data_IF_983957330579
#
_entry.id   IF_983957330579
#
_cell.length_a   1.000
_cell.length_b   1.000
_cell.length_c   1.000
_cell.angle_alpha   90.00
_cell.angle_beta   90.00
_cell.angle_gamma   90.00
#
_symmetry.space_group_name_H-M   'P 1'
#
loop_
_entity.id
_entity.type
_entity.pdbx_description
1 polymer ?
#
# COMPACT_ATOMS: atom_id res chain seq x y z
N UNK A 1 -18.73 -37.89 -26.01
CA UNK A 1 -17.70 -38.59 -25.14
C UNK A 1 -16.49 -38.07 -25.27
N UNK A 2 -16.25 -36.91 -24.96
CA UNK A 2 -15.93 -36.33 -23.43
C UNK A 2 -14.56 -37.25 -22.80
N UNK A 3 -13.58 -35.71 -22.68
CA UNK A 3 -12.90 -35.78 -21.64
C UNK A 3 -12.31 -34.18 -21.94
N UNK A 4 -13.07 -33.02 -21.27
CA UNK A 4 -12.61 -32.30 -21.03
C UNK A 4 -11.35 -31.71 -19.67
N UNK A 5 -10.12 -31.77 -20.45
CA UNK A 5 -8.82 -31.73 -19.49
C UNK A 5 -9.69 -30.18 -19.32
N UNK A 6 -9.65 -30.24 -17.83
CA UNK A 6 -9.78 -29.05 -16.98
C UNK A 6 -8.31 -28.51 -16.86
N UNK A 7 -8.13 -27.20 -17.74
CA UNK A 7 -6.53 -26.58 -17.30
C UNK A 7 -7.38 -25.94 -16.09
N UNK A 8 -5.93 -25.68 -15.05
CA UNK A 8 -6.65 -24.77 -13.73
C UNK A 8 -6.08 -23.58 -14.44
N UNK A 9 -7.46 -22.33 -14.28
CA UNK A 9 -7.39 -20.86 -14.44
C UNK A 9 -7.36 -20.93 -12.59
N UNK A 10 -6.14 -20.75 -12.09
CA UNK A 10 -6.11 -19.94 -10.60
C UNK A 10 -4.47 -20.27 -10.49
N UNK A 11 -3.66 -19.13 -11.46
CA UNK A 11 -2.59 -18.53 -10.91
C UNK A 11 -2.69 -17.06 -9.73
N UNK A 12 -3.10 -17.48 -8.74
CA UNK A 12 -2.91 -16.08 -8.24
C UNK A 12 -1.61 -15.96 -8.08
N UNK A 13 -1.19 -15.05 -8.56
CA UNK A 13 0.20 -14.13 -8.76
C UNK A 13 0.19 -13.16 -7.31
N UNK A 14 0.61 -13.81 -6.47
CA UNK A 14 0.91 -13.25 -4.88
C UNK A 14 2.29 -12.38 -5.20
N UNK A 15 1.83 -11.01 -5.72
CA UNK A 15 3.05 -10.52 -5.63
C UNK A 15 4.03 -10.37 -4.09
N UNK A 16 4.99 -11.13 -3.79
CA UNK A 16 5.29 -10.63 -2.48
C UNK A 16 5.73 -9.45 -2.73
N UNK A 17 6.12 -8.17 -3.20
CA UNK A 17 6.74 -6.95 -2.82
C UNK A 17 5.51 -6.13 -2.09
N UNK A 18 4.36 -6.42 -1.82
CA UNK A 18 3.60 -5.60 -0.65
C UNK A 18 3.93 -6.08 0.73
N UNK A 19 4.73 -5.56 1.15
CA UNK A 19 5.09 -5.72 3.17
C UNK A 19 4.06 -5.36 3.77
N UNK A 20 3.45 -6.29 4.27
CA UNK A 20 3.98 -6.65 5.61
C UNK A 20 4.03 -5.10 6.33
N UNK A 21 2.80 -4.53 6.66
CA UNK A 21 2.28 -3.52 7.84
C UNK A 21 1.00 -2.68 7.92
N UNK A 22 -0.03 -3.82 7.57
CA UNK A 22 -1.02 -3.04 8.13
C UNK A 22 -2.23 -4.06 8.74
N UNK A 23 -1.45 -4.41 9.96
CA UNK A 23 -2.09 -5.13 10.76
C UNK A 23 -3.93 -4.21 10.91
N UNK A 24 -4.90 -5.55 11.23
CA UNK A 24 -5.97 -5.41 11.02
C UNK A 24 -6.87 -4.64 11.98
N UNK A 25 -6.37 -2.72 11.68
CA UNK A 25 -7.39 -1.69 12.95
C UNK A 25 -8.40 -1.18 12.01
N UNK A 26 -9.02 -1.84 10.90
CA UNK A 26 -9.62 -0.92 9.98
C UNK A 26 -11.19 -2.06 10.54
N UNK A 27 -11.22 -2.22 11.77
CA UNK A 27 -12.98 -2.33 12.17
C UNK A 27 -13.27 -1.20 12.83
N UNK A 28 -13.90 -0.30 11.67
CA UNK A 28 -14.37 0.64 12.43
C UNK A 28 -15.37 0.82 13.88
N UNK A 29 -14.83 0.85 14.16
CA UNK A 29 -14.93 0.88 16.16
C UNK A 29 -15.03 2.37 16.19
N UNK A 30 -15.75 2.97 15.81
CA UNK A 30 -16.98 4.12 15.97
C UNK A 30 -17.21 3.89 17.27
N UNK A 31 -17.01 4.23 18.77
CA UNK A 31 -17.52 3.84 19.83
C UNK A 31 -19.07 4.58 19.44
N UNK A 32 -19.90 3.59 19.38
CA UNK A 32 -21.72 4.48 19.44
C UNK A 32 -21.76 5.18 20.36
N UNK A 33 -20.97 5.23 21.50
CA UNK A 33 -20.91 6.56 22.42
C UNK A 33 -20.58 7.73 22.31
N UNK A 34 -20.52 8.25 20.78
CA UNK A 34 -19.76 9.46 20.11
C UNK A 34 -21.81 10.29 20.17
N UNK A 35 -22.54 9.67 20.34
CA UNK A 35 -23.63 9.93 20.24
C UNK A 35 -24.64 11.05 21.65
N UNK A 36 -24.18 10.75 22.63
CA UNK A 36 -24.16 11.66 23.74
C UNK A 36 -23.53 13.27 23.71
N UNK A 37 -24.16 13.92 22.58
CA UNK A 37 -23.73 15.05 22.83
C UNK A 37 -24.49 15.45 24.62
N UNK A 38 -24.08 15.99 25.48
CA UNK A 38 -24.33 16.30 26.42
C UNK A 38 -25.23 17.33 26.00
N UNK A 39 -26.34 17.40 26.00
CA UNK A 39 -27.78 18.54 26.09
C UNK A 39 -28.38 18.71 27.32
N UNK A 40 -27.64 19.51 27.73
CA UNK A 40 -27.86 19.61 29.26
C UNK A 40 -29.45 20.11 29.14
N UNK A 41 -30.68 19.35 29.71
CA UNK A 41 -31.76 19.61 29.29
C UNK A 41 -32.30 20.80 30.33
N UNK A 42 -33.05 21.95 29.48
CA UNK A 42 -33.02 22.99 29.65
C UNK A 42 -32.79 24.07 29.16
N UNK A 43 -32.72 25.10 28.43
CA UNK A 43 -32.30 26.07 27.98
C UNK A 43 -32.01 27.14 29.47
N UNK A 44 -31.11 27.53 29.69
CA UNK A 44 -30.83 28.59 30.08
C UNK A 44 -30.59 29.68 29.26
N UNK A 45 -31.26 31.04 29.65
CA UNK A 45 -31.54 32.36 28.55
C UNK A 45 -29.78 32.64 28.17
N UNK A 46 -29.47 32.67 27.05
CA UNK A 46 -28.56 32.74 26.25
C UNK A 46 -27.42 33.88 26.74
N UNK A 47 -26.81 33.29 27.73
CA UNK A 47 -25.81 34.45 28.25
C UNK A 47 -24.28 33.89 27.41
N UNK A 48 -23.61 34.52 26.61
CA UNK A 48 -22.65 34.11 25.84
C UNK A 48 -21.58 34.25 26.20
N UNK A 49 -20.81 32.76 26.65
CA UNK A 49 -19.90 32.23 27.54
C UNK A 49 -18.87 32.41 26.87
N UNK A 50 -18.35 33.45 26.45
CA UNK A 50 -16.74 33.51 25.50
C UNK A 50 -15.96 32.80 26.29
N UNK A 51 -15.10 31.85 25.91
CA UNK A 51 -13.75 31.15 26.14
C UNK A 51 -12.60 32.03 27.14
N UNK A 52 -12.81 33.74 27.11
CA UNK A 52 -11.71 34.31 27.18
C UNK A 52 -12.48 34.83 28.16
N UNK A 53 -12.31 34.79 30.00
CA UNK A 53 -12.76 35.03 30.97
C UNK A 53 -11.76 36.23 31.13
N UNK A 54 -12.48 37.21 31.19
CA UNK A 54 -11.74 38.47 32.03
C UNK A 54 -11.34 38.50 32.89
N UNK A 55 -9.83 38.80 32.84
CA UNK A 55 -9.09 38.88 34.38
C UNK A 55 -9.55 40.49 34.76
N UNK A 56 -10.91 40.45 35.49
CA UNK A 56 -11.06 41.39 36.42
C UNK A 56 -11.95 41.24 37.51
N UNK A 57 -11.56 41.26 38.63
CA UNK A 57 -12.07 40.79 39.95
C UNK A 57 -13.60 40.76 40.18
N UNK A 58 -14.67 40.33 40.41
CA UNK A 58 -15.80 40.30 41.13
C UNK A 58 -15.78 38.74 41.66
N UNK A 59 -16.02 38.40 42.72
CA UNK A 59 -16.23 37.04 43.61
C UNK A 59 -15.07 35.60 42.97
N UNK A 60 -14.06 36.34 43.74
CA UNK A 60 -13.25 34.92 43.93
C UNK A 60 -13.77 33.73 44.88
N UNK A 61 -13.32 32.77 45.38
CA UNK A 61 -13.96 32.10 46.73
C UNK A 61 -13.50 32.99 47.83
N UNK A 62 -15.05 33.07 48.56
CA UNK A 62 -15.04 33.36 49.53
C UNK A 62 -13.70 32.71 50.21
N UNK A 63 -12.84 33.62 51.02
CA UNK A 63 -11.25 34.00 51.36
C UNK A 63 -11.88 34.12 53.24
N UNK A 64 -12.06 32.93 53.78
CA UNK A 64 -12.43 33.34 55.07
C UNK A 64 -11.45 34.50 55.87
N UNK A 65 -12.05 35.34 56.63
CA UNK A 65 -11.96 36.63 56.87
C UNK A 65 -9.84 36.94 57.77
N UNK A 66 -9.83 38.14 57.27
CA UNK A 66 -8.05 37.73 57.93
C UNK A 66 -8.09 38.25 59.15
N UNK A 67 -8.11 37.19 59.97
CA UNK A 67 -8.12 37.18 61.56
C UNK A 67 -6.67 36.59 61.75
N UNK A 68 -5.82 37.10 61.50
CA UNK A 68 -4.28 36.81 62.30
C UNK A 68 -4.09 35.19 62.35
N UNK A 69 -2.88 34.47 61.03
CA UNK A 69 -1.64 33.47 61.14
C UNK A 69 -1.01 33.93 60.14
N UNK A 70 0.22 34.41 60.54
CA UNK A 70 1.85 33.93 59.37
C UNK A 70 1.43 32.52 59.40
N UNK A 71 0.77 31.96 58.67
CA UNK A 71 1.70 30.53 57.52
C UNK A 71 1.61 31.15 56.06
N UNK A 72 2.98 29.74 56.26
CA UNK A 72 4.19 29.95 55.37
C UNK A 72 3.45 29.58 54.27
N UNK A 73 3.94 30.06 52.48
CA UNK A 73 3.47 29.23 52.03
C UNK A 73 3.66 28.00 51.59
N UNK A 74 3.95 27.35 52.35
CA UNK A 74 4.48 25.91 52.52
C UNK A 74 3.15 24.84 52.93
N UNK A 75 2.72 25.74 54.40
CA UNK A 75 1.22 25.48 54.95
C UNK A 75 0.32 26.16 54.06
N UNK A 76 0.24 26.65 53.55
CA UNK A 76 -0.62 27.11 52.44
C UNK A 76 -1.04 26.03 51.32
N UNK A 77 0.43 26.04 50.67
CA UNK A 77 0.35 24.88 49.76
C UNK A 77 -0.33 22.98 50.26
N UNK A 78 0.32 22.91 51.60
CA UNK A 78 -0.14 21.92 51.88
C UNK A 78 -1.26 21.81 52.23
N UNK A 79 -2.10 22.97 52.81
CA UNK A 79 -3.55 23.03 53.34
C UNK A 79 -4.70 22.94 51.76
N UNK A 80 -4.04 23.08 50.81
CA UNK A 80 -4.67 22.95 49.84
C UNK A 80 -4.33 22.04 48.74
N UNK A 81 -3.48 21.11 49.10
CA UNK A 81 -3.30 19.66 48.74
C UNK A 81 -4.20 18.73 49.27
N UNK A 82 -3.45 18.88 50.99
CA UNK A 82 -4.85 18.52 51.79
C UNK A 82 -6.46 18.60 51.70
N UNK A 83 -6.63 20.11 51.17
CA UNK A 83 -8.05 20.39 51.12
C UNK A 83 -8.50 19.63 49.53
N UNK A 84 -7.84 19.25 48.77
CA UNK A 84 -7.80 18.76 47.29
C UNK A 84 -8.08 17.38 47.43
N UNK A 85 -7.75 16.70 48.43
CA UNK A 85 -7.24 14.96 48.94
C UNK A 85 -8.27 14.79 49.93
N UNK A 86 -9.27 16.10 50.32
CA UNK A 86 -10.08 15.60 51.84
C UNK A 86 -10.94 16.23 51.15
N UNK A 87 -11.52 16.92 49.95
CA UNK A 87 -13.06 17.38 49.25
C UNK A 87 -12.84 15.48 48.48
N UNK A 88 -14.01 14.89 49.49
CA UNK A 88 -14.62 13.36 49.02
C UNK A 88 -14.80 13.49 47.22
N UNK A 89 -13.99 12.25 47.04
CA UNK A 89 -14.55 12.38 45.27
C UNK A 89 -15.99 12.33 44.81
N UNK A 90 -16.34 13.23 44.98
CA UNK A 90 -17.40 13.93 43.88
C UNK A 90 -17.10 13.46 43.21
N UNK A 91 -17.12 12.52 42.16
CA UNK A 91 -16.46 11.55 41.31
C UNK A 91 -17.29 11.58 39.72
N UNK A 92 -17.67 13.16 39.78
CA UNK A 92 -18.13 13.30 38.38
C UNK A 92 -17.18 14.56 37.83
N UNK A 93 -16.83 15.29 38.52
CA UNK A 93 -16.44 16.64 37.96
C UNK A 93 -14.96 16.56 37.48
N UNK A 94 -13.94 15.57 38.47
CA UNK A 94 -12.70 15.10 37.73
C UNK A 94 -12.44 14.52 37.05
N UNK A 95 -13.55 13.17 37.33
CA UNK A 95 -13.43 12.51 36.05
C UNK A 95 -13.75 13.18 34.45
N UNK A 96 -15.06 14.04 34.53
CA UNK A 96 -15.43 14.56 33.43
C UNK A 96 -14.20 15.79 33.01
N UNK A 97 -13.55 16.21 33.43
CA UNK A 97 -12.48 17.38 33.23
C UNK A 97 -11.18 16.27 32.63
N UNK A 98 -10.90 14.66 32.98
CA UNK A 98 -10.13 13.87 32.55
C UNK A 98 -10.65 13.16 31.29
N UNK A 99 -11.97 12.92 30.87
CA UNK A 99 -12.12 12.65 29.64
C UNK A 99 -12.42 13.27 28.57
N UNK A 100 -12.26 15.10 29.04
CA UNK A 100 -12.42 16.22 28.08
C UNK A 100 -11.24 16.10 27.58
N UNK A 101 -10.15 16.05 28.51
CA UNK A 101 -8.69 16.00 28.13
C UNK A 101 -8.38 14.90 27.08
N UNK A 102 -8.87 13.64 27.64
CA UNK A 102 -8.43 12.65 26.57
C UNK A 102 -9.16 12.98 25.32
N UNK A 103 -10.24 13.62 25.40
CA UNK A 103 -11.46 13.56 24.12
C UNK A 103 -10.45 15.15 23.21
N UNK A 104 -9.81 15.75 23.41
CA UNK A 104 -9.17 17.00 23.44
C UNK A 104 -8.00 16.26 22.34
N UNK A 105 -6.94 15.33 23.44
CA UNK A 105 -5.74 14.74 22.67
C UNK A 105 -6.29 13.92 21.64
N UNK A 106 -7.24 13.38 21.29
CA UNK A 106 -7.64 11.97 20.53
C UNK A 106 -8.13 12.66 19.90
N UNK A 107 -8.98 13.57 19.63
CA UNK A 107 -9.26 14.53 18.55
C UNK A 107 -7.99 15.43 17.73
N UNK A 108 -7.05 15.71 18.76
CA UNK A 108 -5.87 16.31 17.92
C UNK A 108 -5.05 15.10 17.21
N UNK A 109 -4.69 14.53 17.58
CA UNK A 109 -4.28 12.69 16.93
C UNK A 109 -5.10 12.75 15.69
N UNK A 110 -6.44 12.58 15.55
CA UNK A 110 -7.29 12.24 14.38
C UNK A 110 -6.97 13.63 13.17
N UNK A 111 -7.14 14.65 14.35
CA UNK A 111 -6.88 15.54 12.78
C UNK A 111 -5.31 15.72 12.15
N UNK A 112 -4.13 14.82 13.09
CA UNK A 112 -2.71 15.31 12.48
C UNK A 112 -2.95 13.70 11.75
N UNK A 113 -3.61 12.78 11.47
CA UNK A 113 -3.51 11.43 11.20
C UNK A 113 -4.38 12.11 9.86
N UNK A 114 -5.37 12.56 9.83
CA UNK A 114 -6.65 13.19 8.53
C UNK A 114 -5.17 14.49 7.87
N UNK A 115 -4.80 15.27 8.72
CA UNK A 115 -3.45 15.56 7.67
C UNK A 115 -2.86 14.94 7.25
N UNK A 116 -2.23 14.21 7.56
CA UNK A 116 -1.24 13.62 7.23
C UNK A 116 -1.69 12.53 5.56
N UNK A 117 -2.67 12.48 5.87
CA UNK A 117 -3.68 11.50 4.84
C UNK A 117 -3.64 12.17 3.75
N UNK A 118 -4.17 13.41 4.08
CA UNK A 118 -3.91 14.70 2.76
C UNK A 118 -2.81 14.66 1.86
N UNK A 119 -2.01 14.60 2.84
CA UNK A 119 -0.28 15.01 2.22
C UNK A 119 0.33 14.00 1.87
N UNK A 120 -0.43 12.55 1.57
CA UNK A 120 -0.11 10.76 1.55
C UNK A 120 -0.69 10.86 0.22
N UNK A 121 -1.47 11.35 -0.15
CA UNK A 121 -3.02 11.39 -1.28
C UNK A 121 -2.43 12.47 -2.51
N UNK A 122 -1.86 13.73 -1.99
CA UNK A 122 -1.50 14.24 -2.67
C UNK A 122 0.21 14.20 -3.21
N UNK A 123 0.56 13.74 -2.51
CA UNK A 123 2.31 13.16 -3.20
C UNK A 123 1.89 12.00 -4.48
N UNK A 124 0.81 11.25 -4.38
CA UNK A 124 0.40 10.40 -5.47
C UNK A 124 0.09 11.29 -6.88
N UNK A 125 -0.43 12.16 -6.73
CA UNK A 125 -0.86 12.96 -7.30
C UNK A 125 0.01 13.18 -8.65
N UNK A 126 -0.66 13.73 -9.89
CA UNK A 126 0.90 14.31 -10.61
C UNK A 126 0.90 15.65 -10.08
N UNK A 127 2.20 16.20 -10.52
CA UNK A 127 3.11 17.45 -9.91
C UNK A 127 2.35 18.56 -10.19
N UNK A 128 2.17 19.61 -9.60
CA UNK A 128 1.55 20.83 -9.95
C UNK A 128 0.19 20.84 -9.46
N UNK A 129 -0.26 20.06 -9.32
CA UNK A 129 -1.95 19.91 -8.33
C UNK A 129 -2.01 20.56 -7.24
N UNK A 130 -3.43 21.24 -7.03
CA UNK A 130 -3.82 22.08 -6.60
C UNK A 130 -3.39 21.37 -4.53
N UNK A 131 -3.16 21.79 -3.84
CA UNK A 131 -3.40 21.26 -2.59
C UNK A 131 -4.21 21.56 -1.57
N UNK A 132 -5.46 21.94 -2.05
CA UNK A 132 -6.44 22.32 -1.21
C UNK A 132 -7.36 21.13 -1.22
N UNK A 133 -7.61 20.92 0.21
CA UNK A 133 -8.52 19.59 0.96
C UNK A 133 -9.54 19.24 -0.20
N UNK A 134 -10.41 20.09 -0.88
CA UNK A 134 -11.67 19.32 -1.99
C UNK A 134 -10.45 19.51 -3.60
N UNK A 135 -10.23 19.99 -3.73
CA UNK A 135 -8.98 19.94 -4.80
C UNK A 135 -8.22 18.35 -4.90
N UNK A 136 -7.92 17.85 -3.61
CA UNK A 136 -6.90 16.96 -3.87
C UNK A 136 -8.00 15.81 -4.04
N UNK A 137 -9.30 16.02 -3.63
CA UNK A 137 -9.98 14.64 -3.73
C UNK A 137 -10.16 14.68 -5.32
N UNK A 138 -10.98 15.86 -5.54
CA UNK A 138 -11.75 16.06 -7.13
C UNK A 138 -10.14 15.05 -8.02
N UNK A 139 -9.59 15.68 -7.89
CA UNK A 139 -7.97 15.37 -8.54
C UNK A 139 -7.27 13.69 -8.18
N UNK A 140 -8.00 13.47 -7.05
CA UNK A 140 -7.42 11.84 -7.13
C UNK A 140 -8.85 11.12 -7.53
N UNK A 141 -9.78 11.20 -7.83
CA UNK A 141 -10.63 10.79 -8.21
C UNK A 141 -10.72 10.80 -9.91
N UNK A 142 -10.93 12.32 -10.34
CA UNK A 142 -11.08 11.90 -11.51
C UNK A 142 -8.98 11.03 -12.31
N UNK A 143 -8.21 11.75 -11.40
CA UNK A 143 -6.81 10.33 -12.18
C UNK A 143 -6.75 8.93 -11.97
N UNK A 144 -7.66 8.33 -11.16
CA UNK A 144 -8.53 6.89 -10.80
C UNK A 144 -8.85 6.99 -12.05
N UNK A 145 -10.02 7.30 -12.32
CA UNK A 145 -10.65 7.02 -13.30
C UNK A 145 -10.14 6.91 -14.84
N UNK A 146 -9.10 7.82 -14.83
CA UNK A 146 -8.02 8.01 -15.95
C UNK A 146 -6.91 6.92 -16.33
N UNK A 147 -6.38 6.39 -14.70
CA UNK A 147 -5.48 5.49 -15.08
C UNK A 147 -6.42 4.37 -15.27
N UNK A 148 -7.84 3.64 -14.47
CA UNK A 148 -8.27 2.78 -14.87
C UNK A 148 -8.59 2.80 -16.63
N UNK A 149 -9.03 3.68 -17.44
CA UNK A 149 -8.77 3.83 -18.70
C UNK A 149 -7.66 3.41 -19.29
N UNK A 150 -6.57 4.18 -18.86
CA UNK A 150 -5.21 3.56 -19.82
C UNK A 150 -4.72 2.44 -19.41
N UNK A 151 -5.23 1.89 -18.33
CA UNK A 151 -4.71 0.66 -18.03
C UNK A 151 -6.04 -0.65 -19.00
N UNK A 152 -7.06 0.00 -18.89
CA UNK A 152 -7.87 -0.89 -20.05
C UNK A 152 -7.44 -1.08 -21.36
N UNK A 153 -7.06 0.39 -22.01
CA UNK A 153 -6.65 0.69 -23.30
C UNK A 153 -5.20 -0.47 -23.58
N UNK A 154 -4.22 -0.09 -22.36
CA UNK A 154 -3.01 -0.73 -22.66
C UNK A 154 -3.33 -2.22 -22.52
N UNK A 155 -3.89 -3.01 -21.96
CA UNK A 155 -4.29 -3.78 -21.59
C UNK A 155 -4.61 -4.77 -23.05
N UNK A 156 -6.00 -3.93 -23.64
CA UNK A 156 -6.32 -4.15 -25.28
C UNK A 156 -5.21 -3.79 -25.96
N UNK A 157 -4.56 -3.15 -26.25
CA UNK A 157 -2.84 -3.20 -26.82
C UNK A 157 -2.60 -4.29 -26.77
N UNK A 158 -1.89 -4.99 -25.55
CA UNK A 158 -0.99 -5.84 -25.31
C UNK A 158 -1.76 -7.04 -25.90
N UNK A 159 -2.95 -7.34 -25.74
CA UNK A 159 -4.13 -8.41 -25.75
C UNK A 159 -3.32 -8.53 -27.83
N UNK A 160 -4.09 -7.34 -28.52
CA UNK A 160 -3.89 -7.54 -29.45
C UNK A 160 -2.24 -7.25 -30.43
N UNK A 161 -1.69 -7.22 -29.65
CA UNK A 161 0.15 -7.23 -29.78
C UNK A 161 0.54 -9.02 -29.47
N UNK A 162 0.10 -9.47 -28.38
CA UNK A 162 0.35 -11.25 -27.97
C UNK A 162 -0.48 -12.08 -28.92
N UNK A 163 -1.95 -11.43 -29.73
CA UNK A 163 -2.24 -12.06 -30.89
C UNK A 163 -1.66 -11.95 -31.96
N UNK A 164 -1.36 -11.22 -32.48
CA UNK A 164 -0.31 -10.64 -33.44
C UNK A 164 1.02 -11.59 -34.05
N UNK A 165 1.23 -11.86 -32.16
CA UNK A 165 2.80 -12.37 -32.23
C UNK A 165 2.63 -13.71 -32.80
N UNK A 166 1.58 -14.33 -31.20
CA UNK A 166 1.07 -15.92 -31.84
C UNK A 166 0.87 -16.27 -33.25
N UNK A 167 -0.05 -15.29 -33.84
CA UNK A 167 -0.31 -16.12 -35.28
C UNK A 167 0.91 -15.48 -36.33
N UNK A 168 1.93 -14.48 -35.87
CA UNK A 168 2.96 -14.60 -37.11
C UNK A 168 4.27 -15.60 -36.38
N UNK A 169 4.02 -16.16 -35.13
CA UNK A 169 4.62 -17.68 -34.47
C UNK A 169 3.99 -18.34 -35.39
N UNK A 170 3.08 -18.72 -35.43
CA UNK A 170 2.15 -19.51 -35.92
C UNK A 170 2.29 -19.94 -37.73
N UNK A 171 2.38 -18.95 -38.25
CA UNK A 171 2.79 -18.41 -39.73
C UNK A 171 4.22 -18.19 -40.42
N UNK A 172 4.95 -18.55 -38.88
CA UNK A 172 6.51 -18.52 -38.98
C UNK A 172 6.97 -19.99 -39.52
N UNK A 173 7.41 -20.29 -40.37
CA UNK A 173 8.01 -21.95 -40.52
C UNK A 173 9.28 -22.24 -39.96
N UNK A 174 9.09 -23.06 -38.57
CA UNK A 174 10.40 -23.48 -38.42
C UNK A 174 11.51 -24.47 -38.64
N UNK A 175 11.94 -24.19 -39.06
CA UNK A 175 13.52 -25.10 -39.39
C UNK A 175 13.91 -25.97 -38.40
N UNK A 176 14.63 -27.10 -37.75
CA UNK A 176 14.81 -27.61 -36.77
C UNK A 176 15.76 -28.04 -37.16
N UNK A 177 16.95 -27.71 -35.98
CA UNK A 177 18.10 -27.78 -36.10
C UNK A 177 19.10 -29.09 -34.97
N UNK A 178 19.28 -29.84 -35.58
CA UNK A 178 19.85 -30.59 -34.46
C UNK A 178 21.45 -30.84 -34.34
N UNK A 179 22.05 -30.61 -33.08
CA UNK A 179 23.33 -30.63 -32.77
C UNK A 179 23.44 -31.69 -31.92
N UNK A 180 24.42 -32.89 -32.68
CA UNK A 180 24.44 -33.97 -31.98
C UNK A 180 25.89 -34.32 -31.50
N UNK A 181 26.29 -34.32 -30.24
CA UNK A 181 27.96 -34.92 -29.67
C UNK A 181 28.07 -36.04 -29.06
N UNK A 182 28.49 -37.13 -29.76
CA UNK A 182 29.19 -38.62 -28.86
C UNK A 182 30.36 -38.15 -28.08
N UNK A 183 30.58 -38.69 -26.83
CA UNK A 183 31.63 -38.43 -26.35
C UNK A 183 31.66 -36.48 -25.52
N UNK A 184 30.96 -35.92 -24.92
CA UNK A 184 30.88 -34.48 -24.81
C UNK A 184 32.13 -33.88 -23.95
N UNK A 185 32.74 -34.70 -23.10
CA UNK A 185 33.92 -34.25 -22.23
C UNK A 185 35.25 -33.69 -23.72
N UNK A 186 35.44 -34.52 -24.42
CA UNK A 186 36.26 -34.07 -25.30
C UNK A 186 35.75 -33.49 -26.65
N UNK A 187 34.64 -33.09 -26.71
CA UNK A 187 33.96 -32.45 -28.22
C UNK A 187 32.97 -31.43 -27.59
N UNK A 188 33.17 -30.88 -26.85
CA UNK A 188 32.12 -29.92 -26.16
C UNK A 188 32.70 -28.48 -27.30
N UNK A 189 33.77 -28.35 -26.98
CA UNK A 189 34.17 -27.13 -27.95
C UNK A 189 33.85 -27.39 -29.84
N UNK A 190 33.86 -28.61 -30.33
CA UNK A 190 33.09 -28.36 -31.37
C UNK A 190 31.61 -28.14 -31.86
N UNK A 191 30.80 -28.24 -30.26
CA UNK A 191 29.52 -28.27 -29.89
C UNK A 191 29.91 -26.36 -30.04
N UNK A 192 29.97 -25.70 -29.28
CA UNK A 192 30.52 -24.39 -28.74
C UNK A 192 30.32 -23.47 -30.41
N UNK A 193 31.37 -23.96 -30.78
CA UNK A 193 32.16 -23.73 -31.85
C UNK A 193 30.61 -23.44 -33.27
N UNK A 194 29.70 -24.84 -33.44
CA UNK A 194 28.61 -24.68 -34.20
C UNK A 194 27.59 -23.91 -33.27
N UNK A 195 27.17 -24.03 -32.28
CA UNK A 195 26.58 -22.88 -31.79
C UNK A 195 26.87 -21.33 -31.85
N UNK A 196 28.02 -21.21 -31.93
CA UNK A 196 28.58 -19.53 -31.84
C UNK A 196 28.23 -18.96 -33.77
N UNK A 197 28.52 -20.18 -34.85
CA UNK A 197 28.35 -19.91 -35.74
C UNK A 197 26.56 -19.38 -36.31
N UNK A 198 26.06 -20.39 -35.60
CA UNK A 198 24.64 -20.24 -35.57
C UNK A 198 23.95 -18.89 -34.93
N UNK A 199 25.04 -18.29 -34.08
CA UNK A 199 24.65 -17.24 -33.35
C UNK A 199 24.79 -16.12 -34.29
N UNK A 200 26.36 -16.16 -35.64
CA UNK A 200 26.74 -15.32 -35.73
C UNK A 200 26.02 -15.37 -37.03
N UNK A 201 25.26 -16.53 -37.87
CA UNK A 201 24.35 -15.83 -38.52
C UNK A 201 22.97 -15.69 -38.57
N UNK A 202 22.95 -14.38 -37.23
CA UNK A 202 21.40 -14.07 -36.94
C UNK A 202 20.87 -14.83 -36.89
N UNK A 203 20.19 -15.90 -36.83
CA UNK A 203 19.07 -16.78 -37.23
C UNK A 203 17.73 -16.34 -35.67
N UNK A 204 16.67 -16.30 -35.61
CA UNK A 204 16.04 -16.60 -34.69
C UNK A 204 15.61 -17.57 -34.15
N UNK A 205 15.94 -17.87 -32.95
CA UNK A 205 15.66 -19.08 -32.18
C UNK A 205 14.72 -18.90 -31.44
N UNK A 206 13.87 -19.79 -31.75
CA UNK A 206 11.84 -19.82 -30.84
C UNK A 206 12.11 -20.66 -29.62
N UNK A 207 12.87 -21.89 -30.06
CA UNK A 207 13.06 -22.92 -28.77
C UNK A 207 14.67 -23.18 -29.12
N UNK A 208 14.67 -23.22 -27.68
CA UNK A 208 16.09 -24.39 -28.00
C UNK A 208 16.13 -25.51 -26.17
N UNK A 209 16.11 -26.99 -26.96
CA UNK A 209 16.48 -27.45 -25.75
C UNK A 209 17.40 -28.65 -25.90
N UNK A 210 18.02 -28.40 -25.00
CA UNK A 210 19.21 -29.57 -24.34
C UNK A 210 18.43 -30.59 -23.67
N UNK A 211 19.58 -32.04 -24.05
CA UNK A 211 19.39 -33.56 -23.23
C UNK A 211 20.53 -33.76 -23.58
N UNK A 212 20.98 -34.66 -22.10
CA UNK A 212 22.59 -35.62 -21.82
C UNK A 212 22.14 -36.07 -21.36
N UNK A 213 22.76 -37.43 -22.20
CA UNK A 213 22.42 -38.95 -21.31
C UNK A 213 23.72 -39.50 -20.97
N UNK A 214 24.68 -38.68 -20.56
CA UNK A 214 25.85 -39.34 -20.22
C UNK A 214 27.11 -39.69 -21.62
N UNK A 215 26.79 -40.54 -22.36
CA UNK A 215 27.29 -41.19 -23.59
C UNK A 215 26.96 -39.88 -24.70
N UNK A 216 25.95 -39.18 -24.64
CA UNK A 216 25.32 -38.32 -25.30
C UNK A 216 25.31 -36.74 -25.06
N UNK A 217 25.54 -35.48 -26.13
CA UNK A 217 24.62 -34.40 -25.50
C UNK A 217 24.70 -33.75 -26.80
N UNK A 218 22.84 -33.51 -26.90
CA UNK A 218 22.11 -32.87 -28.31
C UNK A 218 21.58 -31.86 -27.59
N UNK A 219 21.62 -30.95 -28.69
CA UNK A 219 20.83 -29.41 -28.63
C UNK A 219 20.16 -29.51 -29.79
N UNK A 220 18.89 -29.17 -29.83
CA UNK A 220 17.63 -29.12 -30.87
C UNK A 220 17.43 -27.33 -30.83
N UNK A 221 17.52 -27.00 -31.73
CA UNK A 221 16.93 -25.38 -31.90
C UNK A 221 15.78 -25.59 -33.13
N UNK A 222 14.92 -24.63 -32.54
CA UNK A 222 13.76 -24.70 -33.90
C UNK A 222 14.15 -23.18 -34.08
N UNK A 223 14.49 -22.91 -35.37
CA UNK A 223 14.64 -21.24 -35.97
C UNK A 223 13.81 -20.71 -36.71
N UNK A 224 13.83 -19.79 -36.83
CA UNK A 224 12.11 -19.27 -38.09
C UNK A 224 12.73 -19.42 -39.26
N UNK A 225 12.36 -19.25 -40.24
CA UNK A 225 12.42 -19.69 -41.04
C UNK A 225 11.44 -19.03 -42.25
N UNK A 226 11.56 -19.34 -43.57
CA UNK A 226 10.58 -18.64 -44.65
C UNK A 226 10.25 -20.30 -45.74
N UNK A 227 11.31 -21.07 -45.17
CA UNK A 227 11.11 -22.72 -45.73
C UNK A 227 11.51 -23.99 -44.32
N UNK A 228 10.47 -24.57 -44.63
CA UNK A 228 10.55 -26.26 -43.88
C UNK A 228 11.77 -27.01 -43.94
N UNK A 229 12.72 -26.68 -43.56
CA UNK A 229 14.07 -27.54 -44.01
C UNK A 229 14.46 -28.71 -42.00
N UNK A 230 15.21 -29.55 -42.37
CA UNK A 230 15.56 -29.81 -41.31
C UNK A 230 17.06 -30.46 -41.24
N UNK A 231 17.80 -29.94 -40.53
CA UNK A 231 19.01 -30.37 -40.29
C UNK A 231 19.50 -30.55 -39.18
N UNK A 232 20.42 -31.94 -39.94
CA UNK A 232 21.15 -32.62 -38.62
C UNK A 232 22.53 -32.55 -38.79
N UNK A 233 23.33 -31.38 -37.77
CA UNK A 233 24.78 -31.10 -37.62
C UNK A 233 25.48 -32.53 -36.71
N UNK A 234 26.08 -33.46 -37.32
CA UNK A 234 26.43 -34.51 -36.30
C UNK A 234 28.07 -33.94 -36.37
N UNK A 235 28.91 -34.01 -35.19
CA UNK A 235 29.78 -33.37 -35.08
C UNK A 235 30.90 -34.31 -34.74
N UNK A 236 31.62 -34.97 -35.62
CA UNK A 236 32.31 -36.21 -35.71
C UNK A 236 33.56 -35.73 -34.69
#
# INVERSE_FOLDING_TARGET
>A
MEELRNFPTDLDYHSPYFQDSMETDILWSFPSECLEICIPDGDPPIRQRTAFARYRGDNGPIWPDQSAREENIHKRLIGFFKSAANSSPGTDLTARSGRCYQHKIRERQRRVKLGQSYSDLHAMLPPGSKASKNAIVQIAAAYVRRLEGSKAELRRRNDELMTMLRERNERAETAKIRVCVSNPSSKIDSMIGALRCLKGMNVGARTVRARFDGAELAATIDVQTKVRLIYHVVLV
#
